data_IF_084006984379
#
_entry.id   IF_084006984379
#
_cell.length_a   1.000
_cell.length_b   1.000
_cell.length_c   1.000
_cell.angle_alpha   90.00
_cell.angle_beta   90.00
_cell.angle_gamma   90.00
#
_symmetry.space_group_name_H-M   'P 1'
#
loop_
_entity.id
_entity.type
_entity.pdbx_description
1 polymer ?
#
# COMPACT_ATOMS: atom_id res chain seq x y z
N UNK A 1 -1.60 -5.35 -9.47
CA UNK A 1 -2.56 -5.46 -11.03
C UNK A 1 -1.67 -4.56 -11.78
N UNK A 2 -0.88 -5.38 -12.68
CA UNK A 2 -0.07 -4.15 -13.66
C UNK A 2 -0.77 -3.81 -14.49
N UNK A 3 -1.72 -3.00 -15.36
CA UNK A 3 -2.31 -2.64 -16.42
C UNK A 3 -0.98 -1.95 -16.92
N UNK A 4 -0.34 -2.96 -18.18
CA UNK A 4 0.84 -2.44 -18.90
C UNK A 4 -0.15 -1.60 -20.28
N UNK A 5 -0.80 -0.86 -20.24
CA UNK A 5 -1.15 -0.44 -21.68
C UNK A 5 -0.08 0.73 -21.92
N UNK A 6 1.06 -0.02 -23.28
CA UNK A 6 1.85 0.97 -24.04
C UNK A 6 1.29 1.51 -24.81
N UNK A 7 0.02 2.79 -24.96
CA UNK A 7 0.10 3.19 -25.64
C UNK A 7 0.24 5.14 -25.50
N UNK A 8 1.47 5.11 -25.54
CA UNK A 8 2.02 6.23 -26.13
C UNK A 8 1.27 7.47 -26.88
N UNK A 9 0.48 7.61 -27.26
CA UNK A 9 -0.16 8.24 -28.19
C UNK A 9 -0.78 9.81 -27.02
N UNK A 10 -0.68 10.91 -27.19
CA UNK A 10 -1.03 11.40 -26.42
C UNK A 10 -2.53 11.90 -26.13
N UNK A 11 -2.91 12.03 -25.06
CA UNK A 11 -4.39 12.08 -25.59
C UNK A 11 -4.92 13.64 -25.24
N UNK A 12 -5.45 14.00 -25.99
CA UNK A 12 -5.92 15.30 -26.13
C UNK A 12 -7.46 16.07 -25.71
N UNK A 13 -7.65 17.36 -25.37
CA UNK A 13 -8.99 17.35 -24.91
C UNK A 13 -9.15 19.04 -26.00
N UNK A 14 -10.28 18.96 -26.85
CA UNK A 14 -10.52 20.04 -27.36
C UNK A 14 -9.26 20.04 -28.21
N UNK A 15 -8.66 19.61 -28.96
CA UNK A 15 -7.35 19.70 -29.74
C UNK A 15 -6.26 19.56 -29.18
N UNK A 16 -6.03 20.52 -28.38
CA UNK A 16 -4.48 20.56 -27.11
C UNK A 16 -4.32 19.36 -26.34
N UNK A 17 -3.12 18.87 -26.42
CA UNK A 17 -2.34 17.99 -25.32
C UNK A 17 -2.90 17.93 -23.87
N UNK A 18 -3.31 17.03 -23.16
CA UNK A 18 -3.01 17.11 -21.69
C UNK A 18 -1.66 16.90 -21.23
N UNK A 19 -1.56 17.52 -20.04
CA UNK A 19 -0.58 17.42 -19.40
C UNK A 19 -0.08 16.09 -18.76
N UNK A 20 1.00 15.71 -18.80
CA UNK A 20 1.54 14.19 -18.20
C UNK A 20 1.81 14.25 -16.74
N UNK A 21 1.27 13.50 -15.92
CA UNK A 21 2.16 13.36 -14.37
C UNK A 21 3.13 12.21 -14.10
N UNK A 22 4.32 12.44 -13.87
CA UNK A 22 4.57 10.49 -13.46
C UNK A 22 4.04 10.06 -12.62
N UNK A 23 3.24 10.63 -11.68
CA UNK A 23 2.81 10.09 -10.42
C UNK A 23 1.43 10.81 -9.78
N UNK A 24 0.56 10.15 -9.19
CA UNK A 24 -0.76 11.14 -8.95
C UNK A 24 -0.94 10.06 -7.80
N UNK A 25 -2.13 10.48 -6.52
CA UNK A 25 -2.43 9.66 -5.46
C UNK A 25 -3.95 9.76 -5.52
N UNK A 26 -4.88 8.92 -5.70
CA UNK A 26 -5.77 8.40 -5.95
C UNK A 26 -6.80 7.76 -4.92
N UNK A 27 -7.49 7.85 -4.01
CA UNK A 27 -7.81 6.96 -3.13
C UNK A 27 -7.11 6.24 -1.71
N UNK A 28 -6.15 7.60 -1.79
CA UNK A 28 -4.55 6.98 -0.94
C UNK A 28 -3.64 6.02 -1.23
N UNK A 29 -4.17 5.68 -2.77
CA UNK A 29 -2.61 4.62 -3.41
C UNK A 29 -1.99 5.41 -4.44
N UNK A 30 -1.25 5.71 -4.35
CA UNK A 30 -0.15 6.30 -5.30
C UNK A 30 0.24 5.60 -6.99
N UNK A 31 -0.54 6.14 -7.87
CA UNK A 31 -0.22 5.84 -9.02
C UNK A 31 0.94 6.40 -9.87
N UNK A 32 1.45 5.54 -10.55
CA UNK A 32 2.47 5.61 -11.17
C UNK A 32 2.67 5.42 -12.96
N UNK A 33 3.65 6.03 -13.40
CA UNK A 33 3.89 5.67 -15.00
C UNK A 33 4.02 4.45 -15.61
N UNK A 34 4.48 3.64 -14.54
CA UNK A 34 4.67 2.29 -14.36
C UNK A 34 4.42 1.44 -14.35
N UNK A 35 2.68 2.11 -13.84
CA UNK A 35 1.76 0.62 -13.13
C UNK A 35 2.28 0.10 -12.10
N UNK A 36 3.04 0.32 -11.47
CA UNK A 36 3.87 -0.18 -10.21
C UNK A 36 3.09 0.13 -9.06
N UNK A 37 2.28 -1.62 -8.35
CA UNK A 37 2.38 -1.11 -6.83
C UNK A 37 3.00 -1.00 -6.12
N UNK A 38 4.69 -1.32 -6.74
CA UNK A 38 5.19 -1.54 -5.56
C UNK A 38 5.93 -0.91 -4.32
N UNK A 39 5.56 0.75 -4.52
CA UNK A 39 5.33 2.02 -4.20
C UNK A 39 4.94 1.90 -2.35
N UNK A 40 2.99 1.58 -3.14
CA UNK A 40 1.73 1.46 -2.41
C UNK A 40 1.75 0.06 -1.09
N UNK A 41 2.80 -1.01 -1.56
CA UNK A 41 3.09 -2.30 -1.30
C UNK A 41 3.77 -2.20 0.27
N UNK A 42 5.01 -1.38 -0.62
CA UNK A 42 6.73 -0.73 0.14
C UNK A 42 5.92 0.05 1.28
N UNK A 43 4.69 0.81 1.13
CA UNK A 43 4.30 1.73 2.05
C UNK A 43 3.45 1.10 3.34
N UNK A 44 2.83 0.02 2.94
CA UNK A 44 1.99 -0.84 3.60
C UNK A 44 2.82 -1.51 4.27
N UNK A 45 3.52 -2.18 4.17
CA UNK A 45 4.56 -2.90 4.42
C UNK A 45 5.32 -2.49 6.18
N UNK A 46 5.71 -0.88 5.17
CA UNK A 46 6.06 0.12 6.67
C UNK A 46 5.08 0.09 7.53
N UNK A 47 3.92 0.61 7.49
CA UNK A 47 3.02 0.44 8.28
C UNK A 47 2.62 -0.35 9.09
N UNK A 48 2.71 -1.81 8.80
CA UNK A 48 2.12 -2.73 9.56
C UNK A 48 3.45 -3.32 10.42
N UNK A 49 4.65 -3.10 9.52
CA UNK A 49 6.01 -2.71 10.74
C UNK A 49 5.97 -1.81 11.80
N UNK A 50 5.07 -0.91 11.93
CA UNK A 50 5.26 0.33 12.99
C UNK A 50 4.34 -0.11 13.77
N UNK A 51 3.42 -0.53 13.40
CA UNK A 51 1.94 -1.34 14.24
C UNK A 51 2.46 -2.33 15.07
N UNK A 52 3.32 -3.19 14.69
CA UNK A 52 4.07 -4.36 15.08
C UNK A 52 4.63 -4.14 16.15
N UNK A 53 5.98 -3.14 15.91
CA UNK A 53 6.63 -2.41 16.95
C UNK A 53 5.82 -1.84 17.89
N UNK A 54 4.99 -0.95 17.83
CA UNK A 54 4.17 -0.86 18.87
C UNK A 54 3.37 -1.48 19.65
N UNK A 55 2.96 -2.40 19.42
CA UNK A 55 2.04 -3.75 20.29
C UNK A 55 3.52 -4.59 21.46
N UNK A 56 5.08 -4.16 21.02
CA UNK A 56 5.92 -4.79 21.93
C UNK A 56 5.62 -5.28 23.23
N UNK A 57 5.25 -4.41 23.80
CA UNK A 57 4.28 -4.79 25.42
C UNK A 57 3.73 -6.03 25.15
N UNK A 58 2.56 -5.71 24.25
CA UNK A 58 2.33 -7.35 24.12
C UNK A 58 2.74 -8.69 23.87
N UNK A 59 4.03 -8.15 22.69
CA UNK A 59 4.90 -9.20 22.44
C UNK A 59 5.27 -10.52 23.11
N UNK A 60 6.08 -9.19 24.60
CA UNK A 60 6.08 -9.44 25.26
C UNK A 60 5.62 -10.33 26.97
N UNK A 61 4.46 -9.97 26.52
CA UNK A 61 3.68 -10.44 27.69
C UNK A 61 3.58 -12.12 27.92
N UNK A 62 4.04 -12.75 29.12
CA UNK A 62 3.79 -14.31 29.23
C UNK A 62 2.23 -14.67 29.60
N UNK A 63 1.83 -13.54 30.05
CA UNK A 63 0.16 -13.62 30.59
C UNK A 63 -0.77 -14.22 29.08
N UNK A 64 -0.37 -13.49 28.19
CA UNK A 64 -1.40 -13.91 26.50
C UNK A 64 -1.02 -14.81 25.88
N UNK A 65 -2.06 -15.34 25.80
CA UNK A 65 -2.01 -16.71 24.51
C UNK A 65 -1.21 -16.63 23.49
N UNK A 66 -0.56 -17.67 23.05
CA UNK A 66 -0.01 -17.72 21.68
C UNK A 66 -1.05 -17.00 20.40
N UNK A 67 -1.86 -18.15 20.80
CA UNK A 67 -3.17 -18.08 19.55
C UNK A 67 -3.99 -16.14 20.01
N UNK A 68 -4.13 -16.18 20.89
CA UNK A 68 -4.58 -14.75 20.86
C UNK A 68 -3.61 -13.48 20.14
N UNK A 69 -2.15 -14.03 20.38
CA UNK A 69 -0.86 -12.82 19.63
C UNK A 69 -1.21 -12.87 18.60
N UNK A 70 -1.56 -14.51 17.99
CA UNK A 70 -1.67 -14.86 16.57
C UNK A 70 -2.73 -13.85 16.10
N UNK A 71 -3.76 -14.18 16.56
CA UNK A 71 -5.38 -13.51 15.84
C UNK A 71 -5.16 -11.94 16.03
N UNK A 72 -4.26 -11.41 17.06
CA UNK A 72 -3.95 -9.59 16.71
C UNK A 72 -3.17 -9.59 15.77
N UNK A 73 -2.20 -10.43 15.99
CA UNK A 73 -1.26 -9.73 14.08
C UNK A 73 -1.87 -10.16 13.21
N UNK A 74 -2.75 -11.27 12.81
CA UNK A 74 -4.05 -11.10 11.52
C UNK A 74 -4.32 -10.56 11.57
N UNK A 75 -5.40 -10.02 12.65
CA UNK A 75 -6.58 -9.03 12.18
C UNK A 75 -5.36 -7.31 11.66
N UNK A 76 -4.71 -6.72 12.81
CA UNK A 76 -3.86 -5.96 12.08
C UNK A 76 -2.77 -6.12 11.21
N UNK A 77 -2.28 -7.26 10.44
CA UNK A 77 -1.39 -6.82 9.76
C UNK A 77 -2.41 -7.19 8.31
N UNK A 78 -3.18 -8.02 8.12
CA UNK A 78 -4.16 -8.51 7.35
C UNK A 78 -4.68 -7.39 6.38
N UNK A 79 -5.20 -6.17 7.74
CA UNK A 79 -5.65 -5.13 7.50
C UNK A 79 -5.66 -3.89 6.73
N UNK A 80 -3.80 -4.01 6.96
CA UNK A 80 -3.04 -2.87 6.79
C UNK A 80 -2.29 -2.93 5.36
N UNK A 81 -2.27 -4.89 5.15
CA UNK A 81 -1.66 -5.27 3.86
C UNK A 81 -2.91 -5.73 2.66
N UNK A 82 -4.03 -5.42 2.93
CA UNK A 82 -5.17 -5.63 1.95
C UNK A 82 -5.84 -4.60 1.88
#
# INVERSE_FOLDING_TARGET
MKASTNNNNPITLEGEPLEETESFTYLASTINKNGGTQEDVKARIQKARVAFIMLRKLWRAKQIKITTKLRISYSNVKAVLL
#
